data_IF_673898499957
#
_entry.id   IF_673898499957
#
_cell.length_a   1.000
_cell.length_b   1.000
_cell.length_c   1.000
_cell.angle_alpha   90.00
_cell.angle_beta   90.00
_cell.angle_gamma   90.00
#
_symmetry.space_group_name_H-M   'P 1'
#
loop_
_entity.id
_entity.type
_entity.pdbx_description
1 polymer ?
#
# COMPACT_ATOMS: atom_id res chain seq x y z
N UNK A 1 74.41 64.72 -14.17
CA UNK A 1 75.27 63.75 -13.58
C UNK A 1 74.56 62.40 -13.35
N UNK A 2 74.58 61.20 -13.95
CA UNK A 2 74.52 59.59 -13.66
C UNK A 2 73.09 59.39 -14.26
N UNK A 3 73.36 58.94 -15.46
CA UNK A 3 72.54 57.86 -15.39
C UNK A 3 72.49 56.42 -14.63
N UNK A 4 71.47 55.63 -14.36
CA UNK A 4 71.11 54.77 -14.35
C UNK A 4 69.94 53.95 -14.82
N UNK A 5 70.36 53.23 -15.55
CA UNK A 5 69.55 51.86 -16.30
C UNK A 5 69.07 50.87 -15.78
N UNK A 6 67.71 50.81 -14.84
CA UNK A 6 67.66 49.36 -15.26
C UNK A 6 66.21 48.40 -16.49
N UNK A 7 67.07 47.22 -16.48
CA UNK A 7 66.71 46.32 -17.16
C UNK A 7 65.12 45.97 -17.19
N UNK A 8 64.07 45.72 -17.65
CA UNK A 8 62.68 45.08 -17.70
C UNK A 8 63.04 43.87 -18.10
N UNK A 9 62.63 42.97 -16.80
CA UNK A 9 62.54 41.44 -17.05
C UNK A 9 61.12 41.35 -17.64
N UNK A 10 61.45 40.63 -18.38
CA UNK A 10 59.42 40.18 -19.17
C UNK A 10 59.26 38.62 -18.19
N UNK A 11 58.82 39.09 -17.47
CA UNK A 11 58.17 37.10 -17.09
C UNK A 11 56.64 36.88 -17.25
N UNK A 12 56.52 35.71 -18.58
CA UNK A 12 55.46 35.24 -18.68
C UNK A 12 54.64 35.03 -18.14
N UNK A 13 53.26 34.89 -17.79
CA UNK A 13 52.44 34.09 -16.83
C UNK A 13 52.39 32.76 -17.43
N UNK A 14 52.59 31.70 -17.20
CA UNK A 14 52.59 30.53 -17.02
C UNK A 14 50.70 30.22 -16.76
N UNK A 15 50.21 30.44 -17.80
CA UNK A 15 48.40 29.86 -18.03
C UNK A 15 48.56 28.00 -17.39
N UNK A 16 48.23 28.36 -16.11
CA UNK A 16 47.46 26.76 -15.68
C UNK A 16 46.48 26.99 -16.25
N UNK A 17 46.21 25.91 -17.30
CA UNK A 17 44.93 25.31 -17.92
C UNK A 17 44.61 24.47 -16.89
N UNK A 18 43.44 24.61 -15.66
CA UNK A 18 42.89 23.39 -15.23
C UNK A 18 41.70 22.63 -15.77
N UNK A 19 42.14 21.48 -16.12
CA UNK A 19 41.36 20.73 -16.65
C UNK A 19 40.11 20.14 -16.13
N UNK A 20 39.23 20.38 -15.36
CA UNK A 20 37.64 20.18 -14.75
C UNK A 20 37.33 19.01 -15.43
N UNK A 21 37.60 17.94 -15.13
CA UNK A 21 37.53 16.55 -15.19
C UNK A 21 35.55 16.70 -14.57
N UNK A 22 34.83 16.63 -15.70
CA UNK A 22 33.68 16.45 -16.17
C UNK A 22 32.87 14.72 -14.88
N UNK A 23 33.14 14.75 -13.90
CA UNK A 23 32.94 13.40 -13.10
C UNK A 23 31.47 13.53 -13.40
N UNK A 24 31.11 11.94 -14.74
CA UNK A 24 30.05 11.92 -14.72
C UNK A 24 29.60 10.81 -13.37
N UNK A 25 28.58 11.55 -12.72
CA UNK A 25 28.05 10.37 -11.54
C UNK A 25 27.12 9.90 -12.69
N UNK A 26 27.21 8.94 -13.48
CA UNK A 26 26.78 8.25 -13.80
C UNK A 26 26.66 7.11 -12.72
N UNK A 27 26.19 6.94 -11.46
CA UNK A 27 26.02 5.83 -10.99
C UNK A 27 25.07 4.50 -11.31
N UNK A 28 25.05 4.32 -12.53
CA UNK A 28 23.91 3.13 -12.87
C UNK A 28 24.75 1.82 -11.90
N UNK A 29 23.90 2.11 -10.82
CA UNK A 29 23.78 0.83 -10.07
C UNK A 29 23.18 -0.47 -10.72
N UNK A 30 23.61 -1.35 -11.61
CA UNK A 30 23.27 -2.21 -12.30
C UNK A 30 22.40 -3.33 -11.28
N UNK A 31 21.57 -3.01 -10.36
CA UNK A 31 21.32 -4.10 -9.58
C UNK A 31 21.03 -5.38 -9.97
N UNK A 32 22.19 -6.23 -9.66
CA UNK A 32 22.74 -7.59 -10.73
C UNK A 32 21.87 -8.69 -9.62
N UNK A 33 21.04 -8.14 -8.80
CA UNK A 33 19.85 -9.31 -8.22
C UNK A 33 18.64 -8.91 -7.85
N UNK A 34 17.85 -9.59 -6.95
CA UNK A 34 15.87 -9.71 -7.15
C UNK A 34 16.05 -8.02 -6.96
N UNK A 35 15.07 -6.95 -7.16
CA UNK A 35 15.09 -5.74 -7.61
C UNK A 35 13.35 -5.50 -6.37
N UNK A 36 12.89 -6.91 -6.24
CA UNK A 36 11.40 -6.49 -5.42
C UNK A 36 11.62 -6.37 -3.69
N UNK A 37 10.43 -6.38 -3.71
CA UNK A 37 10.24 -6.11 -1.97
C UNK A 37 9.76 -5.45 -1.35
N UNK A 38 10.06 -4.39 -0.42
CA UNK A 38 10.00 -3.38 0.01
C UNK A 38 10.72 -2.54 0.20
N UNK A 39 10.36 -1.52 -0.75
CA UNK A 39 11.62 0.07 -0.38
C UNK A 39 10.43 1.61 0.71
N UNK A 40 11.35 2.28 1.00
CA UNK A 40 11.16 3.15 1.85
C UNK A 40 11.27 4.71 1.43
N UNK A 41 11.03 5.31 1.26
CA UNK A 41 11.98 6.88 1.13
C UNK A 41 11.21 7.88 2.35
N UNK A 42 12.17 8.65 2.15
CA UNK A 42 12.06 9.81 3.77
C UNK A 42 12.17 11.13 3.00
N UNK A 43 12.00 11.47 1.62
CA UNK A 43 11.65 12.94 1.12
C UNK A 43 10.50 12.62 0.10
N UNK A 44 9.73 12.68 0.63
CA UNK A 44 8.17 12.05 -0.27
C UNK A 44 8.60 11.22 -1.86
N UNK A 45 9.45 10.52 -1.88
CA UNK A 45 9.39 9.62 -3.22
C UNK A 45 10.52 10.35 -3.84
N UNK A 46 11.16 11.38 -3.86
CA UNK A 46 12.65 11.65 -4.12
C UNK A 46 13.57 10.82 -4.31
N UNK A 47 13.87 9.78 -3.66
CA UNK A 47 14.93 8.88 -3.18
C UNK A 47 14.58 7.54 -2.60
N UNK A 48 14.77 6.28 -2.58
CA UNK A 48 13.89 5.34 -2.33
C UNK A 48 14.97 4.40 -2.25
N UNK A 49 15.38 3.42 -0.52
CA UNK A 49 15.86 2.57 0.03
C UNK A 49 15.19 1.65 -0.27
N UNK A 50 16.08 0.22 -0.21
CA UNK A 50 15.31 -0.87 -0.73
C UNK A 50 15.90 -1.55 0.92
N UNK A 51 14.87 -1.91 1.75
CA UNK A 51 14.83 -2.44 2.53
C UNK A 51 14.77 -3.92 2.84
N UNK A 52 16.21 -4.95 2.40
CA UNK A 52 15.95 -5.98 1.78
C UNK A 52 16.51 -6.71 2.86
N UNK A 53 16.60 -6.31 3.99
CA UNK A 53 17.11 -7.13 5.28
C UNK A 53 16.31 -7.64 6.07
N UNK A 54 15.75 -9.16 5.87
CA UNK A 54 15.63 -10.20 6.72
C UNK A 54 16.35 -11.13 7.75
N UNK A 55 16.08 -11.22 8.47
CA UNK A 55 16.34 -11.84 10.14
C UNK A 55 15.76 -13.18 10.12
N UNK A 56 16.61 -14.11 9.51
CA UNK A 56 15.75 -15.70 9.87
C UNK A 56 16.14 -15.98 11.53
N UNK A 57 15.09 -17.24 11.96
CA UNK A 57 15.45 -17.52 13.28
C UNK A 57 16.93 -17.54 13.76
N UNK A 58 17.96 -17.15 14.07
CA UNK A 58 19.25 -17.08 14.28
C UNK A 58 19.44 -15.76 14.30
N UNK A 59 21.34 -15.81 14.52
CA UNK A 59 21.79 -14.47 14.94
C UNK A 59 22.63 -13.88 13.50
N UNK A 60 21.82 -14.94 12.48
CA UNK A 60 23.02 -13.83 10.99
C UNK A 60 21.44 -13.93 10.34
N UNK A 61 21.51 -12.66 9.21
CA UNK A 61 21.09 -11.84 8.49
C UNK A 61 21.27 -13.23 7.12
N UNK A 62 20.13 -13.73 6.86
CA UNK A 62 20.46 -14.88 6.19
C UNK A 62 19.62 -15.12 4.91
N UNK A 63 18.82 -13.79 4.61
CA UNK A 63 17.55 -14.15 3.83
C UNK A 63 17.23 -12.37 3.41
N UNK A 64 16.70 -11.96 2.08
CA UNK A 64 16.34 -10.88 1.67
C UNK A 64 15.01 -10.91 1.41
N UNK A 65 14.21 -10.05 1.93
CA UNK A 65 12.84 -9.62 1.44
C UNK A 65 12.75 -9.26 0.15
N UNK A 66 14.46 -9.07 -0.92
CA UNK A 66 13.67 -8.36 -2.29
C UNK A 66 13.25 -9.49 -3.45
N UNK A 67 13.03 -10.68 -2.96
CA UNK A 67 12.23 -11.96 -4.01
C UNK A 67 10.74 -11.72 -3.50
N UNK A 68 10.42 -11.16 -2.26
CA UNK A 68 9.12 -10.83 -1.89
C UNK A 68 7.73 -10.27 -2.80
N UNK A 69 6.79 -10.70 -2.87
CA UNK A 69 5.58 -10.45 -3.22
C UNK A 69 4.76 -9.83 -2.26
N UNK A 70 4.73 -7.98 -2.35
CA UNK A 70 4.02 -7.81 -0.95
C UNK A 70 2.64 -7.28 -1.52
N UNK A 71 1.58 -7.54 -0.85
CA UNK A 71 0.26 -7.87 -1.09
C UNK A 71 -0.51 -7.24 -0.23
N UNK A 72 0.24 -6.70 1.20
CA UNK A 72 -0.52 -5.95 2.20
C UNK A 72 0.57 -5.71 3.18
N UNK A 73 0.10 -4.13 3.45
CA UNK A 73 1.24 -3.56 4.54
C UNK A 73 0.46 -2.98 5.90
N UNK A 74 0.29 -2.56 6.48
CA UNK A 74 -0.48 -1.91 7.64
C UNK A 74 0.39 -1.78 8.74
N UNK A 75 0.56 -0.58 9.30
CA UNK A 75 0.97 -0.17 10.79
C UNK A 75 0.16 -0.70 11.84
N UNK A 76 1.37 -1.16 12.77
CA UNK A 76 0.32 -0.64 14.17
C UNK A 76 0.05 0.49 14.65
N UNK A 77 -0.94 0.26 14.89
CA UNK A 77 -1.83 1.91 15.53
C UNK A 77 -1.12 2.66 16.64
N UNK A 78 -0.31 1.97 17.19
CA UNK A 78 0.37 2.27 18.90
C UNK A 78 1.66 2.62 18.55
N UNK A 79 2.07 1.70 17.35
CA UNK A 79 4.04 2.14 17.12
C UNK A 79 3.80 2.23 15.34
N UNK A 80 4.57 3.24 15.05
CA UNK A 80 4.52 3.28 13.76
C UNK A 80 5.76 2.57 13.02
N UNK A 81 6.44 2.10 13.74
CA UNK A 81 7.84 1.76 13.77
C UNK A 81 7.50 0.28 13.75
N UNK A 82 6.40 -0.49 13.92
CA UNK A 82 6.09 -1.53 13.81
C UNK A 82 5.13 -1.84 12.51
N UNK A 83 5.53 -2.23 11.77
CA UNK A 83 4.76 -2.95 10.30
C UNK A 83 4.68 -4.78 10.32
N UNK A 84 3.60 -4.87 9.41
CA UNK A 84 3.35 -5.74 9.14
C UNK A 84 3.07 -5.98 7.87
N UNK A 85 3.40 -7.15 7.21
CA UNK A 85 3.63 -7.19 5.77
C UNK A 85 3.18 -8.41 4.96
N UNK A 86 1.48 -8.68 3.92
CA UNK A 86 1.52 -10.37 3.59
C UNK A 86 2.15 -10.02 2.57
N UNK A 87 2.17 -11.42 2.35
CA UNK A 87 2.92 -11.23 0.89
C UNK A 87 2.44 -12.89 -0.11
N UNK A 88 2.64 -12.97 -1.49
CA UNK A 88 2.02 -14.06 -1.73
C UNK A 88 2.75 -15.66 -1.81
N UNK A 89 3.79 -15.55 -1.59
CA UNK A 89 4.25 -16.86 -1.66
C UNK A 89 5.02 -17.25 0.46
N UNK A 90 5.35 -16.34 0.75
CA UNK A 90 6.28 -16.23 2.11
C UNK A 90 5.27 -15.81 3.23
N UNK A 91 4.69 -15.66 3.02
CA UNK A 91 3.76 -16.01 4.28
C UNK A 91 3.50 -14.72 4.73
N UNK A 92 3.83 -14.34 6.16
CA UNK A 92 3.82 -13.09 6.93
C UNK A 92 5.27 -12.38 6.85
N UNK A 93 5.52 -11.48 6.98
CA UNK A 93 7.04 -10.90 7.36
C UNK A 93 6.81 -9.66 8.77
N UNK A 94 7.12 -8.84 9.25
CA UNK A 94 7.31 -8.23 10.15
C UNK A 94 7.89 -7.30 10.54
N UNK A 95 7.95 -6.34 10.93
CA UNK A 95 9.24 -4.95 11.51
C UNK A 95 8.62 -4.44 12.57
N UNK A 96 10.33 -4.08 13.40
CA UNK A 96 9.29 -3.52 14.87
C UNK A 96 10.62 -1.93 14.91
N UNK A 97 11.33 -2.05 13.58
CA UNK A 97 12.47 -0.57 13.19
C UNK A 97 12.31 0.16 11.87
N UNK A 98 10.90 0.14 11.79
CA UNK A 98 10.83 1.25 10.75
C UNK A 98 11.35 0.18 9.35
N UNK A 99 11.03 -0.69 9.15
CA UNK A 99 11.56 -1.23 7.92
C UNK A 99 13.20 -1.54 8.07
N UNK A 100 13.72 -1.42 8.93
CA UNK A 100 15.19 -1.61 8.91
C UNK A 100 15.74 -2.84 9.08
N UNK A 101 15.17 -3.68 9.56
CA UNK A 101 15.08 -5.24 9.64
C UNK A 101 13.77 -6.02 9.21
N UNK A 102 13.92 -6.87 8.70
CA UNK A 102 12.45 -7.54 8.65
C UNK A 102 12.39 -9.32 9.56
N UNK A 103 11.80 -9.54 9.63
CA UNK A 103 11.20 -10.94 10.34
C UNK A 103 10.05 -11.53 9.84
N UNK A 104 10.63 -13.10 9.85
CA UNK A 104 9.01 -13.98 9.66
C UNK A 104 8.82 -14.37 10.90
N UNK A 105 7.12 -15.21 11.18
CA UNK A 105 7.12 -15.51 12.22
C UNK A 105 7.13 -16.78 12.46
N UNK A 106 7.10 -17.54 13.63
CA UNK A 106 7.70 -19.17 13.85
C UNK A 106 5.92 -20.19 12.64
N UNK A 107 4.98 -19.24 12.71
CA UNK A 107 3.89 -19.96 11.65
C UNK A 107 3.07 -19.21 10.77
N UNK A 108 2.59 -19.37 9.87
CA UNK A 108 1.95 -18.42 9.18
C UNK A 108 3.37 -17.77 7.94
N UNK A 109 4.12 -18.93 7.89
CA UNK A 109 5.83 -17.79 7.43
C UNK A 109 5.68 -18.70 5.80
N UNK A 110 4.97 -19.41 5.26
CA UNK A 110 4.88 -19.73 3.78
C UNK A 110 3.25 -19.63 3.24
N UNK A 111 2.82 -20.05 2.08
CA UNK A 111 2.31 -19.65 1.79
C UNK A 111 1.63 -18.14 1.41
N UNK A 112 0.38 -17.82 0.29
CA UNK A 112 -0.02 -16.63 0.02
C UNK A 112 -1.03 -16.50 1.34
N UNK A 113 -0.61 -14.98 1.87
CA UNK A 113 -1.84 -14.00 2.81
C UNK A 113 -2.19 -12.92 2.14
N UNK A 114 -3.52 -12.64 2.21
CA UNK A 114 -3.99 -11.57 1.42
C UNK A 114 -4.33 -10.74 2.10
N UNK A 115 -4.78 -10.57 3.33
CA UNK A 115 -5.17 -9.21 4.02
C UNK A 115 -4.71 -9.55 5.28
N UNK A 116 -3.86 -8.87 6.66
CA UNK A 116 -3.38 -8.35 7.48
C UNK A 116 -4.25 -7.16 8.46
N UNK A 117 -4.54 -7.22 9.49
CA UNK A 117 -5.11 -6.39 10.47
C UNK A 117 -4.70 -5.98 11.69
N UNK A 118 -4.69 -5.21 12.12
CA UNK A 118 -4.37 -4.71 13.83
C UNK A 118 -5.19 -4.14 14.51
N UNK A 119 -5.15 -5.09 15.42
CA UNK A 119 -6.11 -4.46 16.78
C UNK A 119 -6.11 -3.20 17.65
N UNK A 120 -6.78 -2.24 16.96
CA UNK A 120 -6.30 -0.71 17.31
C UNK A 120 -6.34 0.06 19.02
N UNK A 121 -6.75 -1.00 20.03
CA UNK A 121 -6.87 -1.37 21.36
C UNK A 121 -6.00 -1.99 21.84
N UNK A 122 -5.34 -3.11 21.16
CA UNK A 122 -4.89 -4.23 22.03
C UNK A 122 -3.19 -4.30 21.34
N UNK A 123 -2.74 -3.81 22.14
CA UNK A 123 -1.04 -3.90 21.08
C UNK A 123 -0.97 -5.45 20.73
N UNK A 124 -0.18 -5.62 19.46
CA UNK A 124 0.56 -6.71 19.30
C UNK A 124 -0.60 -7.97 19.07
N UNK A 125 -1.98 -7.64 18.97
CA UNK A 125 -3.11 -8.47 18.47
C UNK A 125 -3.71 -7.99 17.02
N UNK A 126 -3.32 -9.02 16.10
CA UNK A 126 -3.46 -9.10 14.85
C UNK A 126 -4.34 -10.56 14.17
N UNK A 127 -5.30 -10.20 13.35
CA UNK A 127 -5.43 -11.29 12.76
C UNK A 127 -5.14 -10.89 10.75
N UNK A 128 -5.47 -12.23 10.38
CA UNK A 128 -4.45 -12.11 9.27
C UNK A 128 -5.63 -13.75 8.36
N UNK A 129 -5.72 -12.95 7.02
CA UNK A 129 -6.12 -14.15 5.99
C UNK A 129 -5.49 -14.85 4.73
N UNK A 130 -5.61 -16.35 4.93
CA UNK A 130 -4.48 -17.21 4.16
C UNK A 130 -5.61 -18.15 3.86
N UNK A 131 -5.59 -18.05 2.22
CA UNK A 131 -6.98 -19.31 1.67
C UNK A 131 -8.35 -19.08 2.30
N UNK A 132 -8.79 -20.08 2.80
CA UNK A 132 -10.29 -20.24 3.18
C UNK A 132 -9.95 -20.03 4.62
N UNK A 133 -8.99 -19.50 5.19
CA UNK A 133 -8.92 -19.54 6.91
C UNK A 133 -8.39 -18.02 6.95
N UNK A 134 -8.62 -18.03 8.76
CA UNK A 134 -8.48 -16.68 9.38
C UNK A 134 -7.18 -17.30 10.62
N UNK A 135 -6.42 -16.50 10.76
CA UNK A 135 -5.52 -16.52 11.76
C UNK A 135 -5.06 -15.31 12.73
N UNK A 136 -5.40 -15.80 13.88
CA UNK A 136 -5.19 -14.37 14.99
C UNK A 136 -3.47 -15.32 15.70
N UNK A 137 -2.76 -13.46 15.84
CA UNK A 137 -1.36 -13.52 16.85
C UNK A 137 -2.10 -13.04 18.10
N UNK A 138 -1.98 -13.27 19.06
CA UNK A 138 -2.49 -12.60 20.20
C UNK A 138 -1.51 -12.31 20.89
N UNK A 139 -1.31 -10.90 21.69
CA UNK A 139 0.04 -10.34 22.13
C UNK A 139 1.50 -10.62 21.75
N UNK A 140 1.71 -11.60 20.80
CA UNK A 140 3.11 -11.94 20.03
C UNK A 140 3.76 -10.64 18.90
N UNK A 141 3.11 -10.08 18.57
CA UNK A 141 3.70 -9.10 17.61
C UNK A 141 3.56 -9.15 16.39
N UNK A 142 2.60 -10.46 16.19
CA UNK A 142 2.70 -11.40 14.57
C UNK A 142 4.02 -12.11 14.84
N UNK A 143 4.53 -12.65 16.07
CA UNK A 143 5.73 -13.80 16.00
C UNK A 143 5.10 -15.26 15.62
N UNK A 144 4.04 -15.53 16.35
CA UNK A 144 2.72 -16.55 16.54
C UNK A 144 1.83 -16.57 15.97
N UNK A 145 1.04 -17.35 14.94
CA UNK A 145 -0.16 -17.23 14.91
C UNK A 145 -0.89 -18.93 14.88
N UNK A 146 -1.79 -18.56 15.05
CA UNK A 146 -2.82 -19.46 15.75
C UNK A 146 -4.28 -19.87 14.39
N UNK A 147 -4.66 -20.70 13.91
CA UNK A 147 -5.86 -20.72 13.04
C UNK A 147 -6.94 -20.54 14.05
N UNK A 148 -7.61 -19.26 13.83
CA UNK A 148 -9.21 -19.45 14.71
C UNK A 148 -10.44 -19.81 13.84
N UNK A 149 -10.43 -19.58 12.53
CA UNK A 149 -11.58 -20.26 11.79
C UNK A 149 -11.00 -20.02 10.33
N UNK A 150 -12.12 -21.17 9.73
CA UNK A 150 -11.91 -21.70 8.84
C UNK A 150 -13.09 -21.68 7.74
N UNK A 151 -13.20 -21.51 6.41
CA UNK A 151 -14.48 -21.97 5.43
C UNK A 151 -14.51 -23.00 4.97
N UNK A 152 -15.50 -23.95 5.30
CA UNK A 152 -15.34 -25.13 4.52
C UNK A 152 -15.09 -25.52 2.78
N UNK A 153 -15.88 -24.09 1.80
CA UNK A 153 -15.54 -24.07 1.05
C UNK A 153 -14.15 -23.76 0.62
N UNK A 154 -13.34 -25.41 0.36
CA UNK A 154 -11.68 -24.83 -0.06
C UNK A 154 -11.30 -24.13 -1.21
N UNK A 155 -12.17 -24.27 -1.92
CA UNK A 155 -11.96 -23.25 -3.76
C UNK A 155 -11.69 -22.01 -3.26
N UNK A 156 -12.54 -21.23 -2.10
CA UNK A 156 -12.82 -19.86 -2.00
C UNK A 156 -11.63 -19.88 -1.22
N UNK A 157 -11.48 -17.88 -1.11
CA UNK A 157 -10.21 -17.66 -0.21
C UNK A 157 -10.91 -16.31 0.57
N UNK A 158 -10.14 -15.81 1.21
CA UNK A 158 -10.80 -14.47 2.22
C UNK A 158 -9.86 -13.97 1.47
N UNK A 159 -10.52 -12.26 1.08
CA UNK A 159 -9.41 -11.73 0.11
C UNK A 159 -9.24 -10.24 0.72
N UNK A 160 -9.73 -9.95 1.72
CA UNK A 160 -9.97 -8.86 2.49
C UNK A 160 -10.43 -9.19 4.26
N UNK A 161 -9.83 -8.35 4.61
CA UNK A 161 -10.20 -8.27 6.40
C UNK A 161 -10.09 -6.79 6.90
N UNK A 162 -11.19 -6.55 7.98
CA UNK A 162 -11.27 -5.46 8.59
C UNK A 162 -11.49 -5.36 10.09
N UNK A 163 -11.24 -4.98 11.31
CA UNK A 163 -11.58 -4.17 12.40
C UNK A 163 -12.41 -3.56 12.46
N UNK A 164 -13.12 -3.37 13.77
CA UNK A 164 -13.96 -2.20 14.15
C UNK A 164 -12.87 -1.66 14.63
N UNK A 165 -12.12 -0.38 14.51
CA UNK A 165 -11.63 0.41 15.20
C UNK A 165 -12.56 0.94 16.59
N UNK A 166 -13.51 0.67 16.71
CA UNK A 166 -14.09 1.40 17.84
C UNK A 166 -14.96 -0.05 18.97
N UNK A 167 -15.11 -1.07 18.01
CA UNK A 167 -15.12 -2.45 18.75
C UNK A 167 -14.48 -3.84 18.34
N UNK A 168 -13.06 -3.79 18.62
CA UNK A 168 -12.10 -5.01 17.83
C UNK A 168 -12.48 -6.25 18.18
N UNK A 169 -13.51 -6.18 18.96
CA UNK A 169 -14.76 -8.05 19.03
C UNK A 169 -14.86 -8.55 17.68
N UNK A 170 -15.18 -7.40 16.92
CA UNK A 170 -16.06 -7.01 15.28
C UNK A 170 -15.01 -7.12 14.31
N UNK A 171 -15.18 -8.08 13.45
CA UNK A 171 -14.18 -8.25 12.05
C UNK A 171 -15.09 -8.86 10.90
N UNK A 172 -14.88 -7.99 10.48
CA UNK A 172 -15.21 -8.26 8.26
C UNK A 172 -14.72 -8.90 7.36
N UNK A 173 -15.10 -9.94 6.52
CA UNK A 173 -14.01 -10.57 5.99
C UNK A 173 -14.71 -10.88 4.65
N UNK A 174 -14.02 -9.98 3.19
CA UNK A 174 -14.50 -10.03 1.88
C UNK A 174 -14.23 -11.42 1.28
N UNK A 175 -14.45 -12.08 0.78
CA UNK A 175 -14.63 -13.64 0.11
C UNK A 175 -14.34 -13.41 -0.88
N UNK A 176 -13.39 -14.03 -2.23
CA UNK A 176 -13.20 -14.13 -3.58
C UNK A 176 -14.51 -14.27 -4.59
N UNK A 177 -15.74 -15.48 -3.65
CA UNK A 177 -17.11 -15.60 -4.31
C UNK A 177 -18.28 -14.41 -3.93
N UNK A 178 -17.40 -13.07 -3.36
CA UNK A 178 -18.35 -12.03 -3.34
C UNK A 178 -19.19 -12.14 -1.70
N UNK A 179 -18.99 -13.24 -0.87
CA UNK A 179 -19.17 -13.12 0.76
C UNK A 179 -18.70 -12.13 1.55
N UNK A 180 -19.68 -11.75 2.04
CA UNK A 180 -19.05 -10.91 3.02
C UNK A 180 -19.62 -11.20 4.82
N UNK A 181 -18.50 -11.81 5.23
CA UNK A 181 -18.73 -11.96 6.91
C UNK A 181 -18.36 -11.04 8.05
N UNK A 182 -19.38 -11.23 9.38
CA UNK A 182 -18.69 -10.29 10.12
C UNK A 182 -18.96 -11.40 11.27
N UNK A 183 -17.74 -11.27 11.87
CA UNK A 183 -17.96 -11.69 13.35
C UNK A 183 -17.85 -10.90 14.62
N UNK A 184 -18.26 -11.14 15.60
CA UNK A 184 -18.75 -10.14 17.08
C UNK A 184 -18.01 -10.84 18.16
N UNK A 185 -17.27 -11.36 17.88
CA UNK A 185 -16.50 -12.25 18.96
C UNK A 185 -14.94 -12.76 18.49
N UNK A 186 -14.31 -12.25 18.27
CA UNK A 186 -13.02 -11.63 18.24
C UNK A 186 -12.02 -12.77 16.98
N UNK A 187 -13.45 -12.87 16.22
CA UNK A 187 -13.03 -14.19 14.80
C UNK A 187 -13.35 -15.64 15.30
N UNK A 188 -13.82 -16.01 16.68
CA UNK A 188 -14.00 -17.56 16.41
C UNK A 188 -14.83 -17.58 15.76
N UNK A 189 -15.97 -17.41 16.15
CA UNK A 189 -17.54 -17.35 15.03
C UNK A 189 -17.89 -16.18 13.82
N UNK A 190 -18.21 -16.72 12.52
CA UNK A 190 -18.52 -15.80 11.50
C UNK A 190 -20.09 -15.88 11.03
N UNK A 191 -20.53 -14.91 10.46
CA UNK A 191 -22.08 -15.03 10.25
C UNK A 191 -21.67 -14.51 7.96
N UNK A 192 -22.17 -14.54 7.73
CA UNK A 192 -22.48 -14.22 5.90
C UNK A 192 -23.60 -13.29 6.31
N UNK A 193 -23.27 -11.70 6.05
CA UNK A 193 -24.19 -10.45 6.10
C UNK A 193 -24.59 -10.02 5.00
N UNK A 194 -23.80 -10.58 3.49
CA UNK A 194 -23.70 -10.22 2.11
C UNK A 194 -23.06 -11.19 1.88
N UNK A 195 -24.22 -11.35 0.14
CA UNK A 195 -23.78 -11.98 -0.77
C UNK A 195 -24.33 -11.67 -2.28
N UNK A 196 -22.64 -11.40 -2.96
CA UNK A 196 -22.55 -10.65 -4.17
C UNK A 196 -22.42 -12.18 -5.30
N UNK A 197 -23.05 -12.62 -5.34
CA UNK A 197 -23.15 -13.94 -6.42
C UNK A 197 -21.81 -13.83 -7.19
N UNK A 198 -21.03 -14.82 -6.93
CA UNK A 198 -19.86 -14.68 -8.15
C UNK A 198 -18.80 -13.69 -8.33
N UNK A 199 -19.25 -12.44 -7.64
CA UNK A 199 -18.48 -11.58 -7.71
C UNK A 199 -17.35 -10.96 -6.90
N UNK A 200 -16.28 -11.31 -6.58
CA UNK A 200 -14.81 -11.07 -5.84
C UNK A 200 -15.16 -10.13 -4.66
N UNK A 201 -14.98 -9.72 -3.59
CA UNK A 201 -14.75 -8.47 -3.01
C UNK A 201 -13.36 -8.15 -3.08
N UNK A 202 -13.11 -7.05 -3.43
CA UNK A 202 -11.73 -6.81 -3.70
C UNK A 202 -10.60 -5.94 -3.18
N UNK A 203 -11.77 -4.97 -2.38
CA UNK A 203 -11.32 -4.02 -1.26
C UNK A 203 -12.49 -3.80 0.00
N UNK A 204 -12.19 -3.71 1.13
CA UNK A 204 -13.33 -3.07 2.41
C UNK A 204 -12.17 -2.02 3.12
N UNK A 205 -12.91 -0.90 3.25
CA UNK A 205 -12.61 -0.02 4.46
C UNK A 205 -14.03 0.35 4.89
N UNK A 206 -13.43 0.88 6.30
CA UNK A 206 -14.18 1.15 7.54
C UNK A 206 -14.28 2.58 7.94
N UNK A 207 -15.37 3.42 7.70
CA UNK A 207 -15.35 4.84 8.39
C UNK A 207 -14.74 4.73 9.53
N UNK A 208 -13.65 5.91 9.94
CA UNK A 208 -13.09 6.17 10.97
C UNK A 208 -13.87 6.94 11.92
N UNK A 209 -14.80 7.25 11.32
CA UNK A 209 -16.11 8.71 12.65
C UNK A 209 -16.99 7.72 12.58
N UNK A 210 -17.22 6.63 11.95
CA UNK A 210 -18.16 5.60 12.07
C UNK A 210 -18.37 4.52 11.88
N UNK A 211 -17.80 3.68 12.43
CA UNK A 211 -17.21 1.98 12.41
C UNK A 211 -18.75 1.36 12.10
N UNK A 212 -19.74 1.71 11.97
CA UNK A 212 -21.07 0.84 11.27
C UNK A 212 -21.43 1.31 9.64
N UNK A 213 -20.16 2.73 9.21
CA UNK A 213 -19.90 2.72 7.27
C UNK A 213 -18.89 2.19 7.57
N UNK A 214 -19.07 1.12 6.31
CA UNK A 214 -18.45 0.49 5.22
C UNK A 214 -18.64 0.08 4.22
N UNK A 215 -17.38 0.27 3.31
CA UNK A 215 -17.45 0.32 1.96
C UNK A 215 -16.81 -1.13 1.41
N UNK A 216 -17.28 -1.95 0.41
CA UNK A 216 -16.80 -2.62 -0.36
C UNK A 216 -16.79 -2.57 -1.79
N UNK A 217 -15.76 -2.68 -1.82
CA UNK A 217 -15.51 -2.41 -3.65
C UNK A 217 -15.45 -4.16 -4.02
N UNK A 218 -16.03 -4.26 -5.53
CA UNK A 218 -16.16 -5.53 -6.14
C UNK A 218 -15.13 -5.64 -7.51
N UNK A 219 -15.42 -6.82 -7.78
CA UNK A 219 -14.36 -6.87 -9.27
C UNK A 219 -15.23 -6.90 -10.53
N UNK A 220 -16.17 -5.72 -10.33
CA UNK A 220 -17.90 -5.85 -11.75
C UNK A 220 -18.77 -5.29 -11.31
N UNK A 221 -18.87 -5.37 -10.17
CA UNK A 221 -20.54 -4.53 -9.57
C UNK A 221 -20.16 -3.14 -8.62
N UNK A 222 -19.47 -2.37 -8.94
CA UNK A 222 -18.90 -1.32 -8.47
C UNK A 222 -18.73 -1.84 -6.97
N UNK A 223 -19.42 -0.50 -5.95
CA UNK A 223 -19.15 -0.62 -4.26
C UNK A 223 -20.55 -1.11 -4.05
N UNK A 224 -20.19 -1.87 -2.58
CA UNK A 224 -21.14 -2.05 -1.95
C UNK A 224 -21.20 -1.20 -0.55
N UNK A 225 -22.58 -0.32 0.21
CA UNK A 225 -22.05 0.26 1.45
C UNK A 225 -23.26 -0.16 2.33
N UNK A 226 -22.98 -0.48 3.72
CA UNK A 226 -23.54 0.08 4.83
C UNK A 226 -23.45 1.22 5.82
N UNK A 227 -24.13 1.53 6.33
CA UNK A 227 -24.43 2.23 7.13
C UNK A 227 -25.11 1.86 8.74
N UNK A 228 -25.38 0.66 8.90
CA UNK A 228 -25.68 0.16 10.12
C UNK A 228 -25.00 -1.16 10.91
N UNK A 229 -23.46 -1.34 10.43
CA UNK A 229 -22.85 -2.25 10.55
C UNK A 229 -23.16 -3.88 9.95
N UNK A 230 -23.24 -3.57 8.60
CA UNK A 230 -23.33 -4.58 7.63
C UNK A 230 -25.18 -5.46 8.02
N UNK A 231 -25.68 -4.80 8.68
CA UNK A 231 -27.70 -5.44 8.69
C UNK A 231 -27.88 -5.09 7.10
N UNK A 232 -27.84 -3.92 6.42
CA UNK A 232 -27.79 -3.62 5.36
C UNK A 232 -27.10 -2.99 4.46
N UNK A 233 -27.11 -3.64 3.11
CA UNK A 233 -26.22 -3.02 2.25
C UNK A 233 -26.69 -2.37 0.77
N UNK A 234 -26.45 -1.36 0.56
CA UNK A 234 -26.67 -0.53 -0.18
C UNK A 234 -25.72 -0.44 -1.34
N UNK A 235 -25.85 -1.10 -2.95
CA UNK A 235 -25.00 -0.88 -3.91
C UNK A 235 -25.05 1.10 -4.77
N UNK A 236 -24.21 0.92 -4.65
CA UNK A 236 -23.46 2.56 -5.08
C UNK A 236 -23.14 1.82 -7.13
N UNK A 237 -23.71 1.60 -7.63
CA UNK A 237 -23.43 1.10 -9.77
C UNK A 237 -23.80 2.58 -10.33
N UNK A 238 -24.90 2.71 -9.40
CA UNK A 238 -25.82 3.68 -10.73
C UNK A 238 -25.29 4.87 -11.24
N UNK A 239 -24.77 5.41 -9.72
CA UNK A 239 -23.67 6.69 -9.92
C UNK A 239 -22.18 6.97 -10.33
N UNK A 240 -22.26 5.33 -11.17
CA UNK A 240 -20.92 4.84 -12.21
C UNK A 240 -21.45 4.87 -13.54
N UNK A 241 -22.80 5.32 -14.09
CA UNK A 241 -23.40 4.98 -15.38
C UNK A 241 -24.26 6.55 -15.48
N UNK A 242 -23.82 6.77 -16.68
CA UNK A 242 -23.13 6.42 -17.85
C UNK A 242 -22.19 6.27 -18.18
N UNK A 243 -20.95 7.93 -17.30
CA UNK A 243 -19.70 8.30 -17.91
C UNK A 243 -18.51 7.22 -16.80
N UNK A 244 -18.81 6.59 -15.85
CA UNK A 244 -17.64 5.92 -15.18
C UNK A 244 -17.90 4.20 -15.59
N UNK A 245 -18.40 3.81 -16.50
CA UNK A 245 -19.08 2.18 -16.47
C UNK A 245 -17.62 1.15 -16.67
N UNK A 246 -16.40 1.58 -16.93
CA UNK A 246 -15.10 0.67 -16.44
C UNK A 246 -14.81 1.01 -15.16
N UNK A 247 -15.58 2.01 -14.45
CA UNK A 247 -14.86 2.14 -12.79
C UNK A 247 -15.55 0.92 -12.02
N UNK A 248 -16.67 0.04 -12.29
CA UNK A 248 -17.20 -1.03 -11.52
C UNK A 248 -16.17 -2.06 -11.63
N UNK A 249 -15.32 -1.89 -12.03
CA UNK A 249 -14.23 -3.18 -11.69
C UNK A 249 -13.42 -2.41 -10.52
N UNK A 250 -13.73 -2.21 -9.65
CA UNK A 250 -13.05 -1.62 -8.20
C UNK A 250 -12.36 -2.36 -7.95
N UNK A 251 -10.79 -2.40 -7.58
CA UNK A 251 -9.63 -2.57 -7.29
C UNK A 251 -8.99 -2.17 -5.53
N UNK A 252 -9.45 -0.79 -5.92
CA UNK A 252 -9.13 -0.49 -4.36
C UNK A 252 -10.40 0.76 -4.31
N UNK A 253 -10.87 0.72 -2.70
CA UNK A 253 -11.36 1.52 -1.76
C UNK A 253 -11.06 2.12 -0.71
N UNK A 254 -10.76 3.80 -0.81
CA UNK A 254 -10.05 4.15 0.11
C UNK A 254 -10.95 5.82 0.54
N UNK A 255 -11.01 5.37 1.79
CA UNK A 255 -11.62 6.53 2.99
C UNK A 255 -10.65 8.00 2.73
N UNK A 256 -10.76 8.50 2.97
CA UNK A 256 -9.59 10.30 3.13
C UNK A 256 -9.62 10.28 4.71
N UNK A 257 -8.46 9.89 5.20
CA UNK A 257 -7.78 9.95 6.56
C UNK A 257 -8.93 10.92 7.61
N UNK A 258 -8.67 12.16 6.84
CA UNK A 258 -8.91 13.57 7.49
C UNK A 258 -10.44 13.93 6.92
N UNK A 259 -10.98 13.20 5.99
CA UNK A 259 -11.93 13.63 6.11
C UNK A 259 -13.26 12.31 5.41
N UNK A 260 -13.92 11.65 6.22
CA UNK A 260 -14.33 10.60 6.24
C UNK A 260 -15.93 10.64 5.27
N UNK A 261 -16.02 11.84 4.67
CA UNK A 261 -17.00 11.51 3.58
C UNK A 261 -16.35 11.94 2.21
N UNK A 262 -15.13 11.72 2.22
CA UNK A 262 -14.41 12.12 1.19
C UNK A 262 -13.82 10.15 0.63
N UNK A 263 -14.58 10.11 -0.35
CA UNK A 263 -14.06 8.72 -1.05
C UNK A 263 -13.40 8.44 -1.98
N UNK A 264 -12.50 7.89 -1.90
CA UNK A 264 -11.41 7.85 -3.72
C UNK A 264 -11.64 5.88 -3.70
N UNK A 265 -11.77 5.30 -5.21
CA UNK A 265 -11.99 4.24 -5.72
C UNK A 265 -10.84 4.29 -7.18
N UNK A 266 -10.45 3.21 -6.93
CA UNK A 266 -9.22 2.96 -8.21
C UNK A 266 -9.83 1.97 -8.95
N UNK A 267 -10.03 1.93 -9.96
CA UNK A 267 -10.53 1.10 -10.93
C UNK A 267 -10.00 1.06 -12.61
N UNK A 268 -10.37 0.19 -13.35
CA UNK A 268 -9.84 0.09 -14.70
C UNK A 268 -10.23 1.50 -15.20
N UNK A 269 -11.03 2.70 -15.10
CA UNK A 269 -11.57 3.71 -15.51
C UNK A 269 -9.97 4.98 -15.02
N UNK A 270 -9.73 4.67 -13.89
CA UNK A 270 -8.82 5.28 -13.14
C UNK A 270 -8.74 5.68 -11.63
N UNK A 271 -8.95 6.68 -11.13
CA UNK A 271 -9.17 7.31 -9.74
C UNK A 271 -10.70 8.00 -9.92
N UNK A 272 -11.81 7.94 -9.36
CA UNK A 272 -12.78 8.85 -8.84
C UNK A 272 -13.06 8.96 -7.91
N UNK A 273 -13.35 10.20 -7.48
CA UNK A 273 -13.61 10.98 -6.21
C UNK A 273 -14.33 11.26 -5.64
N UNK A 274 -15.38 11.25 -4.68
CA UNK A 274 -16.48 11.36 -4.25
C UNK A 274 -16.62 12.35 -2.74
N UNK A 275 -16.87 13.61 -2.54
CA UNK A 275 -17.25 14.28 -1.72
C UNK A 275 -18.31 14.25 -0.60
N UNK A 276 -19.31 13.48 -0.81
CA UNK A 276 -20.41 13.36 0.06
C UNK A 276 -20.51 11.18 0.40
N UNK A 277 -20.11 10.64 0.90
CA UNK A 277 -19.95 9.28 1.35
C UNK A 277 -20.28 8.71 0.14
N UNK A 278 -19.91 9.27 -1.22
CA UNK A 278 -20.35 8.67 -2.45
C UNK A 278 -21.44 8.40 -2.73
N UNK A 279 -22.41 9.73 -2.80
CA UNK A 279 -23.53 9.85 -3.56
C UNK A 279 -23.23 10.77 -4.96
N UNK A 280 -21.90 11.08 -4.96
CA UNK A 280 -21.94 12.02 -6.20
C UNK A 280 -20.23 11.63 -6.21
N UNK A 281 -20.15 11.37 -7.57
CA UNK A 281 -18.31 11.18 -8.25
C UNK A 281 -17.79 11.73 -9.07
N UNK A 282 -16.73 12.41 -9.22
CA UNK A 282 -16.31 13.12 -10.08
C UNK A 282 -14.70 12.50 -10.35
N UNK A 283 -14.31 12.02 -11.59
CA UNK A 283 -13.00 11.63 -11.66
C UNK A 283 -12.04 12.74 -11.62
N UNK A 284 -10.75 12.25 -11.13
CA UNK A 284 -9.56 12.86 -10.94
C UNK A 284 -8.58 12.87 -12.28
N UNK A 285 -8.17 13.92 -12.65
CA UNK A 285 -7.48 14.54 -13.80
C UNK A 285 -6.46 14.61 -13.94
N UNK A 286 -5.99 12.65 -14.53
CA UNK A 286 -4.96 12.32 -14.31
C UNK A 286 -4.00 12.55 -16.03
N UNK A 287 -2.88 12.64 -15.72
CA UNK A 287 -1.97 12.90 -16.50
C UNK A 287 -1.63 11.84 -17.80
N UNK A 288 -2.60 11.23 -17.98
CA UNK A 288 -3.25 10.11 -19.08
C UNK A 288 -4.79 10.04 -19.43
N UNK A 289 -5.51 9.50 -20.23
CA UNK A 289 -6.74 9.42 -20.47
C UNK A 289 -6.98 8.28 -19.56
N UNK A 290 -8.62 8.34 -18.98
CA UNK A 290 -9.16 7.07 -18.12
C UNK A 290 -9.05 5.51 -19.38
N UNK A 291 -8.46 4.68 -18.27
CA UNK A 291 -8.27 3.43 -18.80
C UNK A 291 -6.35 3.45 -19.40
N UNK A 292 -6.41 4.67 -19.72
CA UNK A 292 -4.71 4.03 -20.30
C UNK A 292 -3.49 4.10 -19.20
N UNK A 293 -3.71 4.07 -17.88
CA UNK A 293 -3.26 4.24 -16.24
C UNK A 293 -3.55 2.91 -16.12
N UNK A 294 -2.81 1.82 -15.49
CA UNK A 294 -2.86 0.34 -14.82
C UNK A 294 -2.54 1.72 -13.59
N UNK A 295 -3.55 1.57 -12.60
CA UNK A 295 -3.00 2.32 -11.55
C UNK A 295 -2.97 0.74 -9.90
N UNK A 296 -2.80 0.59 -9.53
CA UNK A 296 -2.27 -0.86 -8.84
C UNK A 296 -2.74 -0.11 -6.95
N UNK A 297 -2.28 0.98 -6.48
CA UNK A 297 -2.43 1.15 -5.72
C UNK A 297 -2.45 2.88 -5.31
N UNK A 298 -3.22 3.31 -4.82
CA UNK A 298 -3.67 4.82 -4.26
C UNK A 298 -3.60 5.11 -2.73
N UNK A 299 -2.90 5.85 -2.36
CA UNK A 299 -2.38 6.57 -0.73
C UNK A 299 -2.74 7.84 -0.72
N UNK A 300 -3.40 8.40 0.81
CA UNK A 300 -3.62 9.61 1.22
C UNK A 300 -2.65 9.69 2.54
N UNK A 301 -2.02 11.02 2.68
CA UNK A 301 -1.45 11.34 3.59
C UNK A 301 -2.27 11.46 4.85
N UNK A 302 -2.19 10.55 6.13
CA UNK A 302 -3.32 10.59 6.99
C UNK A 302 -2.62 12.06 7.55
N UNK A 303 -1.69 12.76 7.46
CA UNK A 303 -1.17 14.17 8.26
C UNK A 303 -2.00 15.27 7.18
N UNK A 304 -1.88 15.33 6.03
CA UNK A 304 -2.31 16.35 4.76
C UNK A 304 -2.81 15.40 3.53
N UNK A 305 -3.99 15.31 3.81
CA UNK A 305 -5.08 14.75 2.31
C UNK A 305 -4.98 15.55 1.54
N UNK A 306 -4.10 16.99 1.50
CA UNK A 306 -3.64 17.07 0.12
C UNK A 306 -2.99 16.52 -0.63
N UNK A 307 -1.64 15.77 0.19
CA UNK A 307 -0.80 14.45 -0.34
C UNK A 307 -1.47 13.58 -1.03
N UNK A 308 -1.08 13.44 -2.31
CA UNK A 308 -1.63 11.79 -3.11
C UNK A 308 -0.55 11.43 -3.48
N UNK A 309 -0.96 10.17 -3.41
CA UNK A 309 0.06 9.49 -4.64
C UNK A 309 -0.42 8.16 -4.74
N UNK A 310 -0.22 7.27 -6.03
CA UNK A 310 -0.34 6.81 -6.84
C UNK A 310 0.67 5.60 -7.58
N UNK A 311 0.54 4.22 -7.43
CA UNK A 311 1.57 3.85 -8.64
C UNK A 311 1.24 2.85 -9.67
N UNK A 312 2.04 2.37 -10.78
CA UNK A 312 1.23 2.20 -11.89
C UNK A 312 2.52 1.42 -11.51
N UNK A 313 2.79 0.54 -13.59
CA UNK A 313 3.55 -0.65 -13.42
C UNK A 313 4.88 -0.29 -13.48
N UNK A 314 5.62 1.09 -13.22
CA UNK A 314 6.53 1.77 -13.94
C UNK A 314 7.06 2.88 -12.76
N UNK A 315 6.09 3.70 -12.74
CA UNK A 315 5.86 4.96 -12.39
C UNK A 315 5.09 5.10 -11.06
N UNK A 316 5.35 6.17 -10.59
CA UNK A 316 4.74 6.27 -9.39
C UNK A 316 4.11 8.04 -9.86
N UNK A 317 2.97 8.50 -8.92
CA UNK A 317 2.34 9.74 -9.47
C UNK A 317 2.24 10.96 -7.84
N UNK A 318 2.60 11.91 -7.76
CA UNK A 318 2.65 12.80 -6.93
C UNK A 318 1.73 13.73 -7.01
N UNK A 319 0.56 13.86 -6.09
CA UNK A 319 -0.09 15.21 -5.84
C UNK A 319 -0.09 15.97 -4.52
N UNK A 320 0.41 17.32 -4.37
CA UNK A 320 0.29 17.90 -2.96
C UNK A 320 -1.01 19.23 -2.83
N UNK A 321 -2.57 18.96 -4.15
CA UNK A 321 -3.45 19.76 -4.02
C UNK A 321 -4.51 18.66 -4.18
N UNK A 322 -4.40 17.85 -3.47
CA UNK A 322 -5.46 16.88 -3.29
C UNK A 322 -6.18 16.14 -4.94
N UNK A 323 -5.34 15.74 -5.62
CA UNK A 323 -5.11 15.20 -6.92
C UNK A 323 -6.16 15.88 -7.79
N UNK A 324 -5.53 17.49 -8.19
CA UNK A 324 -5.92 18.55 -8.88
C UNK A 324 -4.80 18.18 -10.32
N UNK A 325 -3.06 18.34 -9.68
CA UNK A 325 -2.16 18.18 -10.27
C UNK A 325 -0.81 17.41 -9.86
N UNK A 326 -0.86 16.46 -10.84
CA UNK A 326 0.40 15.18 -10.61
C UNK A 326 1.46 15.56 -10.79
N UNK A 327 2.09 14.86 -10.62
CA UNK A 327 3.98 15.09 -10.66
C UNK A 327 4.42 13.82 -11.21
N UNK A 328 4.56 13.35 -11.92
CA UNK A 328 5.33 11.76 -12.58
C UNK A 328 6.60 11.68 -11.68
N UNK A 329 6.92 10.25 -11.50
CA UNK A 329 8.27 9.97 -10.88
C UNK A 329 8.49 8.28 -11.29
N UNK A 330 9.57 8.00 -11.21
CA UNK A 330 10.07 6.57 -11.72
C UNK A 330 10.12 5.49 -10.25
N UNK A 331 9.76 4.74 -10.36
CA UNK A 331 9.85 3.89 -9.56
C UNK A 331 10.87 3.11 -9.28
N UNK A 332 11.73 2.85 -7.89
CA UNK A 332 13.44 2.50 -7.75
C UNK A 332 13.76 1.40 -7.76
N UNK A 333 12.41 0.75 -8.84
CA UNK A 333 12.74 -1.01 -9.33
C UNK A 333 12.06 -1.10 -10.28
N UNK A 334 12.70 -2.75 -11.42
CA UNK A 334 12.04 -3.22 -12.36
C UNK A 334 10.65 -3.34 -12.22
N UNK A 335 10.38 -3.76 -11.31
CA UNK A 335 8.76 -4.51 -10.55
C UNK A 335 7.75 -3.31 -10.20
N UNK A 336 6.64 -3.86 -10.67
CA UNK A 336 5.12 -2.84 -10.12
C UNK A 336 5.41 -2.59 -8.90
N UNK A 337 4.80 -1.68 -8.37
CA UNK A 337 3.98 -0.87 -7.45
C UNK A 337 3.17 -1.33 -7.25
N UNK A 338 2.73 -1.90 -5.92
CA UNK A 338 1.38 -3.11 -5.41
C UNK A 338 0.66 -1.85 -4.27
N UNK A 339 1.26 -2.02 -3.34
CA UNK A 339 1.07 -1.37 -2.31
C UNK A 339 1.82 -0.23 -2.03
N UNK A 340 1.33 1.26 -1.64
CA UNK A 340 2.06 2.05 -1.78
C UNK A 340 0.90 2.47 -0.13
N UNK A 341 1.83 2.88 1.20
CA UNK A 341 1.04 3.59 2.33
C UNK A 341 2.09 4.82 2.81
N UNK A 342 1.58 5.42 3.14
CA UNK A 342 2.36 6.86 4.20
C UNK A 342 2.43 6.58 5.95
N UNK A 343 3.79 7.02 6.29
CA UNK A 343 3.57 6.67 7.31
C UNK A 343 2.65 7.34 8.33
N UNK A 344 2.03 7.15 9.37
CA UNK A 344 0.84 7.62 9.78
C UNK A 344 1.58 8.84 10.69
N UNK A 345 2.62 9.35 10.79
CA UNK A 345 3.34 10.27 11.62
C UNK A 345 4.24 11.42 10.77
N UNK A 346 4.87 10.86 10.14
CA UNK A 346 5.77 11.56 9.06
C UNK A 346 5.43 11.36 7.74
N UNK A 347 4.56 12.63 6.98
CA UNK A 347 4.43 12.82 5.54
C UNK A 347 5.39 12.65 4.34
N UNK A 348 7.01 12.61 5.10
CA UNK A 348 7.77 12.46 4.42
C UNK A 348 7.99 11.18 3.76
N UNK A 349 7.52 10.32 4.59
CA UNK A 349 8.10 8.82 4.80
C UNK A 349 6.55 7.92 4.13
N UNK A 350 7.14 7.33 3.28
CA UNK A 350 6.19 6.18 2.12
C UNK A 350 7.37 4.80 2.46
N UNK A 351 6.05 3.80 2.41
CA UNK A 351 6.73 2.72 1.60
C UNK A 351 5.85 1.99 0.77
N UNK A 352 6.42 1.64 -0.32
CA UNK A 352 6.16 0.79 -1.34
C UNK A 352 6.50 -1.10 -1.45
N UNK A 353 5.89 -1.86 -1.25
CA UNK A 353 5.60 -3.18 -1.43
C UNK A 353 5.47 -2.94 -2.92
N UNK A 354 5.65 -3.96 -3.51
CA UNK A 354 6.55 -4.17 -5.12
C UNK A 354 5.80 -5.90 -5.18
N UNK A 355 5.50 -6.05 -7.01
CA UNK A 355 4.55 -7.57 -7.35
C UNK A 355 5.82 -7.48 -8.82
N UNK A 356 5.84 -8.79 -9.05
CA UNK A 356 6.49 -9.18 -10.46
C UNK A 356 6.02 -8.47 -11.25
N UNK A 357 6.13 -7.79 -12.71
CA UNK A 357 5.50 -7.30 -13.60
C UNK A 357 4.61 -8.07 -14.39
N UNK A 358 3.27 -8.46 -14.77
CA UNK A 358 2.42 -9.44 -15.51
C UNK A 358 3.71 -10.05 -16.35
N UNK A 359 3.10 -11.17 -16.63
CA UNK A 359 3.66 -11.81 -17.43
C UNK A 359 3.75 -11.51 -19.05
N UNK A 360 4.52 -11.17 -19.80
CA UNK A 360 3.44 -10.46 -21.73
C UNK A 360 3.50 -12.17 -21.67
N UNK A 361 1.85 -11.95 -22.03
CA UNK A 361 1.43 -13.31 -22.83
C UNK A 361 1.71 -12.79 -24.01
#
# INVERSE_FOLDING_TARGET
>A
MTSFTSRLSLAAPILALSLFGAGCFGGSSTATGPDAGIWKTSDRGLAWVNKKALIAPGPKITAAVAGYTILSMVFDPQDHNTIYAATRENGMIYTLDGGNTWQQPGTLNTGRVNAVVVDPKQKCTLYAASGNKIYKSDNTCGRDWKQIFFDPRTEKSFTQLIIDWYNPTTLYAGSSDGDIFRSTDSGLSWQVVKRIDGISITSMVMNQKDSRTIYAGTNGDGIWKTVDGGETWIQIKKQFDPDYRDARKVTQVLIDPIDAETIYTVSKYGIIKSLDGGETWKALALTAPPGALKINSLAVDPKNNKNIAFTGVSTIQYSSDGGVTWKPGKLPTTKAGNVLVFDPVDSSVMYLGTVPPPEKK
#
